data_IF_666775386656
#
_entry.id   IF_666775386656
#
_cell.length_a   1.000
_cell.length_b   1.000
_cell.length_c   1.000
_cell.angle_alpha   90.00
_cell.angle_beta   90.00
_cell.angle_gamma   90.00
#
_symmetry.space_group_name_H-M   'P 1'
#
loop_
_entity.id
_entity.type
_entity.pdbx_description
1 polymer ?
#
# COMPACT_ATOMS: atom_id res chain seq x y z
N UNK A 1 -8.89 -2.95 -18.06
CA UNK A 1 -7.13 -1.93 -17.53
C UNK A 1 -7.23 -0.66 -18.42
N UNK A 2 -7.63 -0.67 -19.85
CA UNK A 2 -7.72 0.99 -20.51
C UNK A 2 -8.86 1.58 -20.22
N UNK A 3 -10.34 0.65 -19.60
CA UNK A 3 -11.42 1.50 -19.45
C UNK A 3 -10.65 2.63 -17.71
N UNK A 4 -10.02 1.66 -16.77
CA UNK A 4 -10.11 1.99 -15.87
C UNK A 4 -8.89 3.13 -15.56
N UNK A 5 -7.71 3.15 -17.25
CA UNK A 5 -6.94 3.83 -16.97
C UNK A 5 -7.66 5.14 -17.21
N UNK A 6 -8.05 5.08 -18.08
CA UNK A 6 -9.34 6.41 -18.87
C UNK A 6 -10.13 6.91 -17.90
N UNK A 7 -10.55 6.23 -17.32
CA UNK A 7 -11.64 6.81 -15.40
C UNK A 7 -10.94 7.48 -15.04
N UNK A 8 -9.50 7.16 -14.58
CA UNK A 8 -8.76 7.65 -13.47
C UNK A 8 -8.48 8.76 -14.15
N UNK A 9 -7.34 9.05 -15.19
CA UNK A 9 -7.18 9.83 -15.53
C UNK A 9 -8.21 11.09 -15.95
N UNK A 10 -9.34 10.95 -16.53
CA UNK A 10 -10.53 11.52 -16.41
C UNK A 10 -11.00 12.44 -15.26
N UNK A 11 -11.32 12.01 -14.07
CA UNK A 11 -11.53 11.81 -12.64
C UNK A 11 -10.32 12.83 -12.17
N UNK A 12 -9.09 13.05 -12.52
CA UNK A 12 -7.91 13.87 -11.81
C UNK A 12 -8.15 14.58 -12.88
N UNK A 13 -8.61 15.64 -13.54
CA UNK A 13 -7.97 16.52 -14.26
C UNK A 13 -6.72 17.40 -13.94
N UNK A 14 -5.83 16.47 -13.82
CA UNK A 14 -4.77 17.12 -12.94
C UNK A 14 -3.65 17.62 -13.67
N UNK A 15 -3.16 18.96 -12.97
CA UNK A 15 -2.28 19.71 -13.74
C UNK A 15 -1.24 20.01 -12.56
N UNK A 16 -0.52 19.34 -12.50
CA UNK A 16 0.67 19.03 -11.95
C UNK A 16 1.59 20.24 -11.17
N UNK A 17 1.49 21.18 -11.47
CA UNK A 17 1.97 22.67 -10.76
C UNK A 17 0.93 23.59 -10.21
N UNK A 18 -0.49 23.23 -10.42
CA UNK A 18 -1.46 23.77 -9.58
C UNK A 18 -1.83 24.03 -8.40
N UNK A 19 -1.72 24.69 -7.88
CA UNK A 19 -1.64 24.68 -6.28
C UNK A 19 -3.08 25.01 -5.93
N UNK A 20 -4.05 25.06 -6.56
CA UNK A 20 -5.49 24.97 -6.08
C UNK A 20 -6.09 23.26 -6.68
N UNK A 21 -5.07 22.51 -7.70
CA UNK A 21 -5.09 21.08 -7.82
C UNK A 21 -5.39 20.83 -6.44
N UNK A 22 -6.25 19.56 -5.62
CA UNK A 22 -6.85 19.00 -4.70
C UNK A 22 -5.52 17.66 -4.37
N UNK A 23 -5.40 16.85 -5.94
CA UNK A 23 -4.43 16.14 -6.24
C UNK A 23 -3.18 16.32 -5.50
N UNK A 24 -2.84 17.48 -6.68
CA UNK A 24 -1.28 18.41 -5.79
C UNK A 24 -1.61 18.43 -4.40
N UNK A 25 -2.21 18.84 -3.71
CA UNK A 25 -2.03 19.43 -2.73
C UNK A 25 -2.13 18.18 -1.51
N UNK A 26 -2.46 16.92 -1.86
CA UNK A 26 -2.92 15.76 -1.62
C UNK A 26 -1.38 15.16 -1.31
N UNK A 27 -0.89 15.07 -2.40
CA UNK A 27 0.42 14.73 -2.58
C UNK A 27 2.06 15.37 -2.10
N UNK A 28 1.64 16.84 -1.89
CA UNK A 28 2.38 17.65 -1.06
C UNK A 28 2.49 17.54 -0.02
N UNK A 29 1.39 17.18 0.90
CA UNK A 29 1.05 17.17 1.86
C UNK A 29 1.55 15.75 2.60
N UNK A 30 1.18 14.79 1.88
CA UNK A 30 1.78 13.26 1.96
C UNK A 30 3.20 13.04 1.66
N UNK A 31 3.85 14.37 1.17
CA UNK A 31 5.74 14.39 0.92
C UNK A 31 6.16 15.15 1.87
N UNK A 32 5.48 15.86 2.32
CA UNK A 32 5.81 16.95 3.56
C UNK A 32 5.69 16.51 5.02
N UNK A 33 4.70 15.43 5.51
CA UNK A 33 3.70 15.20 6.75
C UNK A 33 4.99 14.45 7.36
N UNK A 34 4.47 14.39 8.25
CA UNK A 34 5.89 13.84 9.63
C UNK A 34 4.82 12.06 9.65
N UNK A 35 5.66 11.15 9.07
CA UNK A 35 5.25 9.69 9.19
C UNK A 35 5.52 8.71 9.92
N UNK A 36 5.97 9.47 11.42
CA UNK A 36 6.61 8.62 12.47
C UNK A 36 5.27 8.05 13.14
N UNK A 37 4.87 7.00 12.84
CA UNK A 37 3.95 5.99 13.18
C UNK A 37 4.26 5.32 14.28
N UNK A 38 3.33 5.19 15.71
CA UNK A 38 3.97 4.20 16.24
C UNK A 38 3.10 2.99 16.33
N UNK A 39 3.91 2.26 15.12
CA UNK A 39 3.62 0.87 14.79
C UNK A 39 3.58 -0.45 16.23
N UNK A 40 4.42 -0.02 17.10
CA UNK A 40 5.03 -0.71 18.32
C UNK A 40 3.61 -0.98 19.14
N UNK A 41 2.78 0.15 19.17
CA UNK A 41 1.41 0.79 19.82
C UNK A 41 0.34 -0.18 19.04
N UNK A 42 0.71 -0.80 17.87
CA UNK A 42 -0.56 -1.44 16.86
C UNK A 42 -0.70 -2.90 17.36
N UNK A 43 -0.87 -3.29 18.76
CA UNK A 43 -1.31 -4.45 19.28
C UNK A 43 -2.15 -5.42 18.97
N UNK A 44 -2.88 -5.33 17.65
CA UNK A 44 -3.83 -6.01 16.93
C UNK A 44 -3.27 -7.28 15.75
N UNK A 45 -3.48 -8.33 15.76
CA UNK A 45 -3.41 -9.19 14.27
C UNK A 45 -3.42 -8.08 13.01
N UNK A 46 -2.32 -8.18 12.54
CA UNK A 46 -1.80 -7.63 11.34
C UNK A 46 -0.80 -8.25 9.92
N UNK A 47 -1.65 -7.72 8.97
CA UNK A 47 -1.34 -8.56 7.72
C UNK A 47 -0.18 -7.04 7.00
N UNK A 48 0.94 -7.49 6.92
CA UNK A 48 1.88 -6.95 5.80
C UNK A 48 1.78 -7.55 4.21
N UNK A 49 1.65 -6.73 3.24
CA UNK A 49 1.46 -7.55 1.89
C UNK A 49 2.40 -6.90 0.81
N UNK A 50 3.49 -7.25 0.57
CA UNK A 50 4.12 -6.20 -0.27
C UNK A 50 4.47 -7.33 -1.38
N UNK A 51 4.34 -6.34 -2.89
CA UNK A 51 4.97 -6.82 -4.34
C UNK A 51 6.59 -6.19 -4.28
N UNK A 52 7.35 -7.69 -4.68
CA UNK A 52 8.52 -6.97 -5.21
C UNK A 52 9.18 -6.45 -6.26
N UNK A 53 7.77 -5.99 -6.83
CA UNK A 53 8.36 -5.49 -8.10
C UNK A 53 7.83 -3.92 -7.83
N UNK A 54 7.33 -3.57 -6.84
CA UNK A 54 6.92 -2.23 -6.56
C UNK A 54 8.31 -1.25 -6.53
N UNK A 55 8.24 -0.33 -7.15
CA UNK A 55 8.78 0.19 -7.95
C UNK A 55 9.23 1.77 -7.06
N UNK A 56 8.32 2.24 -6.11
CA UNK A 56 7.52 3.24 -5.70
C UNK A 56 7.69 3.30 -4.27
N UNK A 57 7.43 2.62 -3.57
CA UNK A 57 6.85 2.64 -2.01
C UNK A 57 8.41 1.03 -1.49
N UNK A 58 8.69 0.34 -1.96
CA UNK A 58 9.05 -0.96 -1.56
C UNK A 58 10.27 0.03 -1.48
N UNK A 59 11.07 -0.56 -0.42
CA UNK A 59 12.29 -0.79 -0.07
C UNK A 59 12.07 -1.84 1.12
N UNK A 60 13.36 -2.68 1.02
CA UNK A 60 13.27 -3.87 1.85
C UNK A 60 13.63 -3.42 3.33
N UNK A 61 14.22 -2.26 3.87
CA UNK A 61 14.34 -2.48 4.88
C UNK A 61 13.39 -1.35 5.49
N UNK A 62 12.57 -0.87 4.83
CA UNK A 62 11.65 -0.12 5.76
C UNK A 62 10.14 -1.02 5.72
N UNK A 63 10.04 -2.19 4.96
CA UNK A 63 9.24 -3.27 4.96
C UNK A 63 9.23 -3.73 6.19
N UNK A 64 10.82 -4.72 6.65
CA UNK A 64 11.63 -5.44 7.42
C UNK A 64 11.40 -4.58 8.85
N UNK A 65 12.01 -3.16 8.94
CA UNK A 65 11.44 -2.41 10.12
C UNK A 65 9.95 -2.22 10.29
N UNK A 66 9.28 -2.17 9.48
CA UNK A 66 7.54 -2.05 10.00
C UNK A 66 7.33 -3.29 10.60
N UNK A 67 7.45 -4.65 9.88
CA UNK A 67 7.16 -6.30 10.32
C UNK A 67 8.05 -5.89 11.78
N UNK A 68 8.97 -5.68 11.75
CA UNK A 68 10.20 -6.13 12.95
C UNK A 68 9.25 -5.11 14.35
N UNK A 69 8.87 -4.02 14.05
CA UNK A 69 8.00 -3.13 14.86
C UNK A 69 6.45 -3.70 15.23
N UNK A 70 5.64 -4.74 14.59
CA UNK A 70 4.42 -5.00 14.45
C UNK A 70 4.40 -6.00 15.67
N UNK A 71 3.60 -5.92 17.09
CA UNK A 71 3.47 -6.68 17.89
C UNK A 71 2.75 -8.29 17.68
N UNK A 72 1.91 -8.61 16.67
CA UNK A 72 1.52 -9.61 16.11
C UNK A 72 0.96 -9.29 14.36
N UNK A 73 2.72 -9.01 14.10
CA UNK A 73 2.80 -8.94 12.68
C UNK A 73 2.63 -10.17 11.53
N UNK A 74 2.28 -10.43 11.00
CA UNK A 74 2.31 -11.05 9.50
C UNK A 74 3.16 -10.78 8.52
N UNK A 75 3.79 -11.52 8.05
CA UNK A 75 4.21 -10.71 6.22
C UNK A 75 4.47 -11.65 4.99
N UNK A 76 4.13 -10.85 4.11
CA UNK A 76 3.94 -11.68 3.00
C UNK A 76 4.55 -10.73 1.97
N UNK A 77 5.48 -11.30 1.50
CA UNK A 77 6.14 -10.52 -0.12
C UNK A 77 6.12 -11.25 -1.37
N UNK A 78 5.26 -10.97 -2.12
CA UNK A 78 4.92 -11.54 -3.26
C UNK A 78 5.71 -11.48 -4.63
N UNK A 79 7.10 -11.71 -5.04
CA UNK A 79 7.34 -11.69 -6.40
C UNK A 79 7.11 -11.61 -7.78
N UNK A 80 5.96 -12.13 -7.82
CA UNK A 80 4.98 -12.12 -8.74
C UNK A 80 3.88 -10.77 -8.76
N UNK A 81 4.06 -9.62 -7.96
CA UNK A 81 3.33 -8.57 -7.79
C UNK A 81 4.16 -7.08 -7.46
N UNK A 82 3.76 -6.03 -8.06
CA UNK A 82 4.04 -4.95 -7.78
C UNK A 82 3.71 -4.02 -6.82
N UNK A 83 3.36 -2.46 -6.79
CA UNK A 83 2.92 -1.51 -5.91
C UNK A 83 1.14 -1.90 -5.88
N UNK A 84 0.59 -2.19 -7.02
CA UNK A 84 -0.50 -2.28 -7.41
C UNK A 84 -1.00 -4.01 -7.01
N UNK A 85 -1.20 -4.64 -5.55
CA UNK A 85 -1.08 -6.37 -5.82
C UNK A 85 -2.48 -6.36 -5.45
N UNK A 86 -3.19 -5.32 -5.61
CA UNK A 86 -5.22 -5.83 -6.00
C UNK A 86 -5.19 -5.84 -7.65
N UNK A 87 -4.85 -5.16 -8.33
CA UNK A 87 -4.52 -5.25 -9.77
C UNK A 87 -3.97 -6.49 -10.32
N UNK A 88 -2.75 -6.67 -9.74
CA UNK A 88 -1.35 -7.87 -10.11
C UNK A 88 -1.59 -8.88 -10.25
N UNK A 89 -2.26 -9.38 -8.54
CA UNK A 89 -2.78 -10.89 -7.69
C UNK A 89 -3.91 -10.67 -7.22
N UNK A 90 -5.05 -9.69 -8.39
CA UNK A 90 -6.28 -10.24 -7.28
C UNK A 90 -7.03 -11.49 -6.68
N UNK A 91 -6.70 -12.55 -7.53
CA UNK A 91 -7.46 -13.93 -6.58
C UNK A 91 -6.22 -14.06 -5.18
N UNK A 92 -5.00 -13.99 -5.41
CA UNK A 92 -3.86 -14.00 -4.55
C UNK A 92 -4.25 -13.51 -2.92
N UNK A 93 -4.31 -12.20 -3.55
CA UNK A 93 -5.14 -11.31 -2.62
C UNK A 93 -6.00 -11.75 -1.68
N UNK A 94 -7.35 -11.67 -2.47
CA UNK A 94 -8.26 -12.38 -2.39
C UNK A 94 -8.00 -13.52 -1.31
N UNK A 95 -7.75 -14.89 -1.48
CA UNK A 95 -7.47 -15.79 -0.84
C UNK A 95 -6.64 -15.41 0.69
N UNK A 96 -5.11 -15.07 0.57
CA UNK A 96 -4.86 -14.21 1.46
C UNK A 96 -5.60 -13.62 2.33
N UNK A 97 -6.25 -13.21 2.21
CA UNK A 97 -7.30 -11.86 3.44
C UNK A 97 -7.98 -13.04 3.71
N UNK A 98 -8.49 -14.27 2.94
CA UNK A 98 -9.66 -15.23 3.55
C UNK A 98 -8.70 -16.10 4.74
N UNK A 99 -7.62 -16.52 4.41
CA UNK A 99 -6.53 -17.47 5.84
C UNK A 99 -6.76 -16.03 6.32
N UNK A 100 -6.05 -15.08 6.33
CA UNK A 100 -6.11 -14.30 7.46
C UNK A 100 -6.78 -13.98 8.20
N UNK A 101 -8.06 -13.63 8.11
CA UNK A 101 -9.51 -13.77 8.53
C UNK A 101 -9.75 -15.17 9.34
N UNK A 102 -9.70 -15.99 8.47
CA UNK A 102 -10.02 -17.42 9.59
C UNK A 102 -8.96 -17.54 10.49
N UNK A 103 -7.81 -17.33 10.68
CA UNK A 103 -6.35 -17.35 11.48
C UNK A 103 -6.64 -16.48 12.48
N UNK A 104 -7.60 -15.88 12.47
CA UNK A 104 -8.04 -15.45 13.69
C UNK A 104 -9.31 -15.17 14.64
N UNK A 105 -9.86 -17.06 14.32
CA UNK A 105 -10.96 -17.34 15.13
C UNK A 105 -10.18 -18.70 15.89
#
# INVERSE_FOLDING_TARGET
LQANRDNFLLDDPYEPADPLNGHYRLMLGATTADWNVPWSALNLPTLVISGLYDRVFFEANVVDELFASLPQGQRQDWSDAGHMVTVDQPHRLAQALIEFAASLR
#
